data_IF_265141313491
#
_entry.id   IF_265141313491
#
_cell.length_a   1.000
_cell.length_b   1.000
_cell.length_c   1.000
_cell.angle_alpha   90.00
_cell.angle_beta   90.00
_cell.angle_gamma   90.00
#
_symmetry.space_group_name_H-M   'P 1'
#
loop_
_entity.id
_entity.type
_entity.pdbx_description
1 polymer ?
#
# COMPACT_ATOMS: atom_id res chain seq x y z
N UNK A 1 65.88 17.61 7.77
CA UNK A 1 65.07 16.55 8.59
C UNK A 1 63.66 17.18 9.57
N UNK A 2 63.07 18.08 8.61
CA UNK A 2 61.53 18.71 8.96
C UNK A 2 60.53 18.70 8.35
N UNK A 3 60.54 18.19 7.12
CA UNK A 3 59.20 18.12 6.37
C UNK A 3 58.29 16.87 6.75
N UNK A 4 58.98 15.59 7.01
CA UNK A 4 58.31 14.27 7.68
C UNK A 4 57.09 14.81 8.77
N UNK A 5 57.86 15.90 9.66
CA UNK A 5 57.21 15.99 11.62
C UNK A 5 55.79 16.94 10.66
N UNK A 6 55.89 17.60 9.94
CA UNK A 6 54.95 18.17 9.34
C UNK A 6 53.28 17.54 9.02
N UNK A 7 54.00 16.92 7.84
CA UNK A 7 52.87 15.98 7.08
C UNK A 7 52.21 15.03 8.41
N UNK A 8 52.81 14.50 9.21
CA UNK A 8 52.38 14.01 10.38
C UNK A 8 51.38 14.15 11.80
N UNK A 9 51.74 16.29 11.63
CA UNK A 9 50.91 16.79 12.07
C UNK A 9 49.95 16.94 11.66
N UNK A 10 50.28 17.36 10.34
CA UNK A 10 48.92 17.58 8.84
C UNK A 10 47.72 16.56 9.27
N UNK A 11 48.15 15.21 9.40
CA UNK A 11 47.36 14.07 9.35
C UNK A 11 46.71 13.94 10.69
N UNK A 12 47.41 14.19 11.61
CA UNK A 12 46.79 14.15 13.03
C UNK A 12 45.71 14.91 13.49
N UNK A 13 45.52 16.08 12.56
CA UNK A 13 44.61 16.82 12.57
C UNK A 13 43.28 16.92 11.71
N UNK A 14 43.82 15.54 10.69
CA UNK A 14 42.67 15.50 9.98
C UNK A 14 41.39 14.31 10.52
N UNK A 15 41.56 13.30 11.53
CA UNK A 15 40.80 12.96 11.98
C UNK A 15 40.23 13.03 13.27
N UNK A 16 39.89 14.50 13.27
CA UNK A 16 39.23 14.79 14.04
C UNK A 16 37.46 14.51 13.86
N UNK A 17 36.82 13.24 14.89
CA UNK A 17 35.18 13.26 14.27
C UNK A 17 34.54 14.56 14.26
N UNK A 18 34.26 14.74 13.17
CA UNK A 18 33.12 15.88 13.23
C UNK A 18 31.90 15.67 14.01
N UNK A 19 31.65 14.53 14.37
CA UNK A 19 30.42 14.15 14.90
C UNK A 19 30.66 13.99 16.23
N UNK A 20 29.93 14.72 17.29
CA UNK A 20 30.04 14.52 19.03
C UNK A 20 29.50 13.47 18.70
N UNK A 21 30.48 12.42 20.06
CA UNK A 21 30.19 11.43 20.42
C UNK A 21 28.84 11.06 21.30
N UNK A 22 28.25 12.27 21.77
CA UNK A 22 27.29 12.38 22.49
C UNK A 22 26.18 11.92 21.28
N UNK A 23 26.00 12.70 20.09
CA UNK A 23 25.12 12.77 19.07
C UNK A 23 24.86 10.71 18.46
N UNK A 24 26.07 10.14 18.35
CA UNK A 24 26.44 9.31 17.97
C UNK A 24 25.63 8.08 19.18
N UNK A 25 25.62 7.86 20.29
CA UNK A 25 25.32 7.40 21.71
C UNK A 25 23.92 7.80 21.22
N UNK A 26 23.75 9.05 21.50
CA UNK A 26 21.98 9.43 20.99
C UNK A 26 21.10 8.45 20.42
N UNK A 27 21.72 8.73 18.61
CA UNK A 27 21.15 7.54 17.85
C UNK A 27 20.80 6.27 18.15
N UNK A 28 22.07 5.64 18.91
CA UNK A 28 21.95 4.40 19.13
C UNK A 28 21.02 4.04 20.10
N UNK A 29 20.72 5.06 21.12
CA UNK A 29 19.70 5.10 22.02
C UNK A 29 18.35 4.89 21.61
N UNK A 30 17.96 5.73 20.43
CA UNK A 30 16.96 5.84 19.95
C UNK A 30 17.03 5.01 19.11
N UNK A 31 17.72 4.17 18.62
CA UNK A 31 17.24 3.52 17.79
C UNK A 31 17.06 1.96 18.75
N UNK A 32 17.83 1.47 19.69
CA UNK A 32 17.69 0.36 20.98
C UNK A 32 16.32 0.69 21.58
N UNK A 33 15.96 2.19 21.89
CA UNK A 33 14.17 2.22 22.04
C UNK A 33 13.62 1.86 20.66
N UNK A 34 13.42 2.21 19.67
CA UNK A 34 12.84 1.76 18.77
C UNK A 34 12.66 -0.01 18.52
N UNK A 35 13.52 -0.47 18.77
CA UNK A 35 13.70 -1.88 18.77
C UNK A 35 12.79 -2.88 19.80
N UNK A 36 13.31 -2.28 20.76
CA UNK A 36 12.53 -2.44 22.52
C UNK A 36 10.64 -2.31 21.54
N UNK A 37 10.59 -1.05 21.55
CA UNK A 37 8.73 -0.63 21.16
C UNK A 37 8.56 -1.81 20.33
N UNK A 38 8.89 -1.93 19.26
CA UNK A 38 8.17 -2.57 18.32
C UNK A 38 8.55 -3.94 18.78
N UNK A 39 9.56 -4.55 18.96
CA UNK A 39 9.33 -5.97 20.32
C UNK A 39 8.10 -5.87 21.02
N UNK A 40 8.07 -5.37 21.78
CA UNK A 40 6.80 -5.14 22.89
C UNK A 40 5.61 -5.01 22.19
N UNK A 41 5.44 -4.27 21.11
CA UNK A 41 4.14 -4.32 20.25
C UNK A 41 3.99 -5.75 19.73
N UNK A 42 5.40 -6.64 19.39
CA UNK A 42 4.77 -7.78 18.66
C UNK A 42 4.78 -8.87 19.41
N UNK A 43 5.52 -9.19 21.21
CA UNK A 43 5.35 -9.75 22.14
C UNK A 43 3.77 -9.68 22.60
N UNK A 44 3.06 -8.55 22.46
CA UNK A 44 1.77 -8.13 23.04
C UNK A 44 0.62 -8.55 22.29
N UNK A 45 0.73 -8.69 20.72
CA UNK A 45 -0.12 -9.23 20.03
C UNK A 45 -0.86 -7.36 19.34
N UNK A 46 -0.19 -6.32 19.83
CA UNK A 46 -0.94 -5.17 19.82
C UNK A 46 -1.50 -5.22 18.34
N UNK A 47 -2.44 -4.48 17.97
CA UNK A 47 -3.23 -4.53 16.47
C UNK A 47 -2.74 -3.84 15.83
N UNK A 48 -2.44 -4.00 14.52
CA UNK A 48 -1.62 -2.90 13.65
C UNK A 48 -2.84 -1.26 13.79
N UNK A 49 -2.64 -0.55 14.01
CA UNK A 49 -3.58 0.72 13.68
C UNK A 49 -3.84 1.36 12.12
N UNK A 50 -2.65 0.44 11.93
CA UNK A 50 -3.22 1.21 9.97
C UNK A 50 -3.60 0.45 9.08
N UNK A 51 -4.04 -0.68 9.95
CA UNK A 51 -5.24 -1.78 9.06
C UNK A 51 -6.40 -1.78 9.83
N UNK A 52 -7.33 -1.26 8.92
CA UNK A 52 -8.74 -1.23 8.76
C UNK A 52 -9.47 -2.44 9.88
N UNK A 53 -9.73 -2.55 10.99
CA UNK A 53 -10.90 -4.12 11.53
C UNK A 53 -11.42 -4.45 10.85
N UNK A 54 -11.00 -5.74 9.97
CA UNK A 54 -12.51 -6.26 9.24
C UNK A 54 -13.60 -6.54 9.88
N UNK A 55 -14.78 -6.29 9.57
CA UNK A 55 -16.11 -6.81 9.76
C UNK A 55 -16.73 -7.90 8.79
N UNK A 56 -17.73 -8.11 9.29
CA UNK A 56 -18.49 -8.98 8.38
C UNK A 56 -18.85 -8.47 6.88
N UNK A 57 -19.19 -9.26 5.59
CA UNK A 57 -19.58 -9.16 4.82
C UNK A 57 -20.98 -9.13 4.74
N UNK A 58 -21.27 -7.60 4.69
CA UNK A 58 -22.70 -7.29 4.17
C UNK A 58 -24.03 -7.60 2.95
N UNK A 59 -22.79 -7.56 2.09
CA UNK A 59 -22.95 -7.57 0.72
C UNK A 59 -21.87 -7.92 -0.27
N UNK A 60 -21.80 -8.28 -1.30
CA UNK A 60 -20.78 -8.88 -2.77
C UNK A 60 -21.69 -8.76 -3.99
N UNK A 61 -20.43 -8.42 -4.72
CA UNK A 61 -20.95 -8.49 -6.59
C UNK A 61 -19.44 -8.88 -7.15
N UNK A 62 -19.68 -9.86 -7.79
CA UNK A 62 -18.68 -9.60 -8.82
C UNK A 62 -18.93 -8.93 -10.13
N UNK A 63 -17.57 -8.37 -10.21
CA UNK A 63 -17.05 -7.38 -11.35
C UNK A 63 -15.89 -7.68 -12.14
N UNK A 64 -15.87 -8.10 -13.41
CA UNK A 64 -14.85 -7.79 -14.50
C UNK A 64 -14.65 -6.31 -14.58
N UNK A 65 -12.68 -6.35 -14.59
CA UNK A 65 -12.24 -5.10 -14.69
C UNK A 65 -11.85 -5.08 -16.50
N UNK A 66 -12.10 -4.85 -17.42
CA UNK A 66 -11.57 -4.80 -18.74
C UNK A 66 -11.27 -3.71 -19.35
N UNK A 67 -9.64 -3.18 -19.87
CA UNK A 67 -9.49 -1.80 -20.19
C UNK A 67 -8.27 -2.49 -20.81
N UNK A 68 -7.80 -1.24 -21.13
CA UNK A 68 -6.33 -0.77 -21.26
C UNK A 68 -5.48 0.66 -20.50
N UNK A 69 -4.32 0.97 -20.46
CA UNK A 69 -3.68 2.11 -19.60
C UNK A 69 -3.77 3.35 -21.01
N UNK A 70 -4.56 3.00 -21.86
CA UNK A 70 -4.28 4.47 -22.99
C UNK A 70 -6.12 4.46 -23.25
N UNK A 71 -6.98 3.70 -22.84
CA UNK A 71 -8.35 3.79 -23.05
C UNK A 71 -9.33 3.30 -22.29
N UNK A 72 -8.38 3.23 -20.72
CA UNK A 72 -9.37 3.73 -19.97
C UNK A 72 -9.98 2.18 -19.49
N UNK A 73 -10.36 2.01 -18.43
CA UNK A 73 -11.08 0.62 -17.73
C UNK A 73 -12.49 0.37 -17.67
N UNK A 74 -13.37 -0.32 -18.16
CA UNK A 74 -14.81 -0.83 -18.33
C UNK A 74 -14.94 -1.78 -17.27
N UNK A 75 -15.84 -1.77 -16.57
CA UNK A 75 -16.38 -2.38 -15.20
C UNK A 75 -17.58 -3.25 -15.56
N UNK A 76 -17.51 -4.62 -16.00
CA UNK A 76 -18.86 -4.78 -16.28
C UNK A 76 -19.69 -5.99 -15.01
N UNK A 77 -20.49 -6.19 -14.77
CA UNK A 77 -21.32 -7.10 -13.78
C UNK A 77 -21.64 -8.49 -14.35
N UNK A 78 -21.17 -9.41 -13.85
CA UNK A 78 -21.72 -10.96 -14.07
C UNK A 78 -22.53 -11.43 -15.22
N UNK A 79 -23.45 -10.17 -15.57
CA UNK A 79 -24.44 -10.95 -16.79
C UNK A 79 -23.64 -9.85 -18.05
N UNK A 80 -22.62 -9.11 -17.74
CA UNK A 80 -22.21 -8.53 -19.27
C UNK A 80 -22.40 -6.99 -19.50
N UNK A 81 -23.27 -6.40 -18.37
CA UNK A 81 -23.93 -4.86 -18.00
C UNK A 81 -22.62 -3.92 -17.78
N UNK A 82 -22.16 -3.17 -18.02
CA UNK A 82 -21.60 -1.72 -18.11
C UNK A 82 -21.73 -1.19 -17.26
N UNK A 83 -21.20 -1.07 -16.02
CA UNK A 83 -21.84 -0.38 -14.61
C UNK A 83 -20.94 0.77 -14.32
N UNK A 84 -19.71 1.11 -15.07
CA UNK A 84 -18.69 2.43 -14.60
C UNK A 84 -17.85 2.19 -16.13
N UNK A 85 -16.88 3.46 -16.14
CA UNK A 85 -15.94 3.64 -17.08
C UNK A 85 -15.18 4.53 -16.35
N UNK A 86 -13.67 4.27 -16.42
CA UNK A 86 -12.86 4.82 -15.29
C UNK A 86 -12.63 6.49 -16.07
N UNK A 87 -12.41 6.87 -17.74
CA UNK A 87 -12.76 7.91 -17.94
C UNK A 87 -13.87 8.82 -17.57
N UNK A 88 -14.87 8.73 -16.79
CA UNK A 88 -15.76 9.33 -16.24
C UNK A 88 -15.61 10.17 -15.10
N UNK A 89 -16.09 10.56 -15.05
CA UNK A 89 -15.70 11.74 -14.43
C UNK A 89 -15.60 11.08 -12.48
N UNK A 90 -14.71 11.83 -11.88
CA UNK A 90 -14.29 10.80 -10.52
C UNK A 90 -14.27 9.03 -10.40
N UNK A 91 -14.32 8.71 -11.82
CA UNK A 91 -14.12 7.31 -11.57
C UNK A 91 -12.05 6.78 -11.68
N UNK A 92 -11.50 7.68 -12.27
CA UNK A 92 -9.89 7.44 -12.17
C UNK A 92 -9.31 6.48 -11.77
N UNK A 93 -10.04 6.29 -10.33
CA UNK A 93 -9.23 5.37 -9.29
C UNK A 93 -9.82 3.59 -9.48
N UNK A 94 -10.45 3.41 -10.91
CA UNK A 94 -10.77 2.41 -11.05
C UNK A 94 -9.35 2.09 -11.78
N UNK A 95 -8.60 2.58 -12.91
CA UNK A 95 -8.04 2.23 -13.54
C UNK A 95 -6.40 1.95 -12.63
N UNK A 96 -6.73 2.35 -11.15
CA UNK A 96 -5.65 2.12 -10.55
C UNK A 96 -5.75 0.90 -9.36
N UNK A 97 -6.99 0.64 -9.58
CA UNK A 97 -7.46 -0.41 -8.93
C UNK A 97 -7.17 -2.27 -10.20
N UNK A 98 -7.41 -1.63 -11.33
CA UNK A 98 -7.24 -2.41 -12.37
C UNK A 98 -5.68 -2.85 -12.58
N UNK A 99 -4.79 -1.88 -12.33
CA UNK A 99 -3.41 -1.97 -12.58
C UNK A 99 -2.70 -2.85 -11.35
N UNK A 100 -3.08 -3.25 -10.37
CA UNK A 100 -3.01 -3.19 -9.07
C UNK A 100 -3.36 -4.56 -9.15
N UNK A 101 -4.52 -5.30 -9.44
CA UNK A 101 -4.88 -6.57 -9.44
C UNK A 101 -4.51 -7.06 -10.81
N UNK A 102 -3.83 -6.63 -12.08
CA UNK A 102 -3.47 -7.21 -12.98
C UNK A 102 -1.96 -7.22 -13.05
N UNK A 103 -1.06 -6.52 -12.07
CA UNK A 103 0.22 -6.73 -11.59
C UNK A 103 0.47 -7.48 -10.67
N UNK A 104 -0.22 -8.05 -10.05
CA UNK A 104 -0.33 -9.54 -9.52
C UNK A 104 -0.35 -10.68 -9.63
N UNK A 105 -1.65 -10.75 -10.69
CA UNK A 105 -2.33 -11.59 -11.63
C UNK A 105 -1.00 -12.15 -13.00
N UNK A 106 0.27 -11.21 -13.01
CA UNK A 106 0.97 -11.27 -13.96
C UNK A 106 1.88 -11.88 -13.42
N UNK A 107 2.30 -11.42 -11.92
CA UNK A 107 3.44 -11.94 -11.37
C UNK A 107 3.68 -13.76 -11.09
N UNK A 108 1.72 -13.86 -10.74
CA UNK A 108 1.47 -15.00 -10.76
C UNK A 108 1.24 -15.79 -11.85
N UNK A 109 1.10 -15.29 -12.80
CA UNK A 109 0.90 -16.43 -14.31
C UNK A 109 -0.08 -16.68 -14.56
N UNK A 110 -1.19 -15.44 -13.97
CA UNK A 110 -2.64 -15.85 -14.15
C UNK A 110 -3.57 -14.55 -15.01
N UNK A 111 -4.83 -14.98 -15.66
CA UNK A 111 -5.42 -14.88 -16.46
C UNK A 111 -5.86 -13.43 -15.85
N UNK A 112 -5.70 -12.07 -16.71
CA UNK A 112 -5.91 -10.68 -16.58
C UNK A 112 -7.75 -10.45 -16.17
N UNK A 113 -8.04 -10.47 -17.22
CA UNK A 113 -9.24 -10.92 -17.10
C UNK A 113 -10.77 -11.45 -16.10
N UNK A 114 -9.88 -12.12 -15.38
CA UNK A 114 -10.55 -12.72 -14.35
C UNK A 114 -11.61 -11.86 -13.46
N UNK A 115 -13.16 -12.18 -12.76
CA UNK A 115 -13.44 -11.34 -12.05
C UNK A 115 -13.02 -11.43 -10.70
N UNK A 116 -13.52 -10.17 -10.15
CA UNK A 116 -12.87 -9.94 -8.78
C UNK A 116 -13.96 -9.65 -7.56
N UNK A 117 -14.16 -9.88 -6.67
CA UNK A 117 -15.54 -9.53 -5.68
C UNK A 117 -15.02 -8.06 -5.19
N UNK A 118 -16.12 -7.37 -5.50
CA UNK A 118 -15.87 -5.92 -4.49
C UNK A 118 -17.14 -6.34 -3.24
N UNK A 119 -16.94 -6.03 -2.10
CA UNK A 119 -17.56 -6.48 -0.94
C UNK A 119 -18.01 -4.85 -0.21
N UNK A 120 -18.85 -4.80 0.46
CA UNK A 120 -19.51 -4.02 1.70
C UNK A 120 -19.10 -4.57 2.82
N UNK A 121 -18.95 -4.42 3.46
CA UNK A 121 -18.88 -4.56 5.11
C UNK A 121 -19.73 -4.12 5.98
N UNK A 122 -19.98 -4.59 6.78
CA UNK A 122 -20.91 -4.09 8.28
C UNK A 122 -20.27 -2.94 8.95
N UNK A 123 -19.06 -2.53 8.75
CA UNK A 123 -18.94 -0.98 9.61
C UNK A 123 -18.94 0.22 8.11
N UNK A 124 -19.77 -0.64 6.91
CA UNK A 124 -19.63 0.38 5.91
C UNK A 124 -18.64 0.77 4.66
N UNK A 125 -17.57 -0.05 5.33
CA UNK A 125 -16.46 -0.37 4.20
C UNK A 125 -16.41 -0.90 3.37
N UNK A 126 -16.20 -0.11 2.36
CA UNK A 126 -15.97 -0.86 0.77
C UNK A 126 -14.49 -2.09 0.43
N UNK A 127 -14.09 -3.20 -0.12
CA UNK A 127 -13.02 -3.53 -0.55
C UNK A 127 -13.26 -4.46 -1.58
N UNK A 128 -11.75 -4.53 -2.53
CA UNK A 128 -11.66 -5.23 -3.37
C UNK A 128 -11.06 -6.83 -3.28
N UNK A 129 -11.17 -7.72 -3.21
CA UNK A 129 -11.23 -9.13 -3.50
C UNK A 129 -10.67 -9.77 -4.63
N UNK A 130 -9.47 -10.37 -4.90
CA UNK A 130 -9.15 -10.88 -5.72
C UNK A 130 -9.18 -12.26 -5.13
N UNK A 131 -10.26 -13.30 -5.43
CA UNK A 131 -10.13 -14.79 -4.58
C UNK A 131 -9.12 -15.18 -6.22
N UNK A 132 -8.52 -15.33 -7.01
CA UNK A 132 -7.55 -15.80 -7.74
C UNK A 132 -6.11 -15.99 -7.07
N UNK A 133 -5.71 -14.69 -7.09
CA UNK A 133 -4.29 -14.62 -6.11
C UNK A 133 -4.57 -14.56 -4.49
N UNK A 134 -5.36 -14.17 -4.26
CA UNK A 134 -5.56 -13.68 -2.51
C UNK A 134 -5.45 -12.27 -2.35
N UNK A 135 -5.30 -11.29 -3.11
CA UNK A 135 -4.73 -9.88 -3.09
C UNK A 135 -6.31 -9.29 -2.77
N UNK A 136 -6.08 -8.20 -1.81
CA UNK A 136 -7.11 -7.80 -1.08
C UNK A 136 -6.61 -6.32 -0.99
N UNK A 137 -7.62 -5.41 -1.26
CA UNK A 137 -7.21 -3.99 -0.29
C UNK A 137 -8.93 -3.25 -0.04
N UNK A 138 -8.69 -2.87 1.29
CA UNK A 138 -9.64 -1.91 1.60
C UNK A 138 -9.63 -0.31 0.84
N UNK A 139 -11.07 -0.12 0.77
CA UNK A 139 -10.56 1.58 0.18
C UNK A 139 -10.89 2.33 0.50
N UNK A 140 -10.39 2.35 2.00
CA UNK A 140 -11.03 3.22 3.24
C UNK A 140 -9.52 3.65 3.37
N UNK A 141 -9.65 5.08 3.27
CA UNK A 141 -8.55 6.05 2.82
C UNK A 141 -7.91 6.68 1.58
N UNK A 142 -8.39 6.10 0.50
CA UNK A 142 -8.09 6.30 -0.63
C UNK A 142 -9.10 7.17 -1.20
N UNK A 143 -9.83 8.15 -0.18
CA UNK A 143 -10.58 9.32 -0.38
C UNK A 143 -12.38 9.05 -0.76
N UNK A 144 -12.83 10.03 -0.42
CA UNK A 144 -14.58 9.74 -0.35
C UNK A 144 -14.82 9.33 -1.49
N UNK A 145 -14.86 10.08 -2.62
CA UNK A 145 -14.71 9.90 -4.01
C UNK A 145 -14.64 8.53 -4.71
N UNK A 146 -13.47 8.33 -4.74
CA UNK A 146 -12.66 6.86 -4.99
C UNK A 146 -13.83 5.94 -3.99
N UNK A 147 -13.64 6.06 -2.58
CA UNK A 147 -14.73 4.89 -1.95
C UNK A 147 -16.13 5.40 -2.81
N UNK A 148 -16.75 6.34 -2.53
CA UNK A 148 -18.03 6.20 -3.36
C UNK A 148 -18.29 6.00 -4.70
N UNK A 149 -17.50 5.79 -5.25
CA UNK A 149 -17.10 5.38 -7.26
C UNK A 149 -17.77 3.80 -7.08
N UNK A 150 -16.73 3.14 -6.37
CA UNK A 150 -16.85 1.65 -5.87
C UNK A 150 -18.31 1.28 -5.11
N UNK A 151 -18.52 2.13 -4.12
CA UNK A 151 -19.53 2.04 -3.45
C UNK A 151 -21.07 1.80 -4.60
N UNK A 152 -21.20 2.87 -5.04
CA UNK A 152 -22.37 2.71 -6.31
C UNK A 152 -22.55 1.33 -6.95
N UNK A 153 -21.28 0.84 -7.26
CA UNK A 153 -20.93 -0.65 -7.97
C UNK A 153 -21.80 -2.07 -7.38
N UNK A 154 -21.83 -1.42 -6.16
CA UNK A 154 -22.64 -2.51 -5.32
C UNK A 154 -23.74 -2.17 -5.00
N UNK A 155 -24.38 -1.17 -4.76
CA UNK A 155 -25.86 -0.78 -4.65
C UNK A 155 -26.17 -1.42 -5.51
#
# INVERSE_FOLDING_TARGET
>A
MSITNSLAAQMKHRDRDMVPSVLVKAMFALMMGAVVLVGYARLTDRPVIAVPPQSDIIKERLITLIGTRSDGVKVYDGAGKQLAYSNEEKSGFIDVIWLSVNRERLVQDLESNAPVRLVKRANGHVAVIDDTTGWKIELIGYGQDNVAAFAKLID
#
